data_IF_956007708943
#
_entry.id   IF_956007708943
#
_cell.length_a   1.000
_cell.length_b   1.000
_cell.length_c   1.000
_cell.angle_alpha   90.00
_cell.angle_beta   90.00
_cell.angle_gamma   90.00
#
_symmetry.space_group_name_H-M   'P 1'
#
loop_
_entity.id
_entity.type
_entity.pdbx_description
1 polymer ?
#
# COMPACT_ATOMS: atom_id res chain seq x y z
N UNK A 1 -3.80 2.81 -4.50
CA UNK A 1 -2.65 2.76 -3.72
C UNK A 1 -1.60 2.65 -4.24
N UNK A 2 -0.34 3.18 -4.38
CA UNK A 2 0.82 2.97 -5.30
C UNK A 2 1.88 1.50 -4.15
N UNK A 3 1.19 0.37 -3.92
CA UNK A 3 1.95 -0.68 -3.11
C UNK A 3 3.68 -0.68 -3.25
N UNK A 4 3.95 -0.34 -4.62
CA UNK A 4 5.43 -0.27 -4.68
C UNK A 4 5.99 0.70 -4.43
N UNK A 5 5.80 2.09 -4.14
CA UNK A 5 5.87 3.20 -3.58
C UNK A 5 6.03 3.11 -2.14
N UNK A 6 5.48 2.31 -1.42
CA UNK A 6 5.33 1.39 0.24
C UNK A 6 6.78 0.75 0.09
N UNK A 7 6.55 -0.23 -0.53
CA UNK A 7 7.65 -1.06 -0.41
C UNK A 7 9.09 -0.39 -0.44
N UNK A 8 9.12 0.43 -1.74
CA UNK A 8 10.29 1.18 -2.33
C UNK A 8 11.19 2.23 -1.38
N UNK A 9 10.02 3.14 -0.40
CA UNK A 9 9.83 4.21 0.51
C UNK A 9 10.15 5.24 -0.34
N UNK A 10 9.08 5.25 -1.29
CA UNK A 10 9.11 6.51 -2.19
C UNK A 10 7.53 7.31 -1.79
N UNK A 11 6.92 6.50 -0.60
CA UNK A 11 5.52 7.50 -0.09
C UNK A 11 5.71 7.88 0.70
N UNK A 12 4.74 9.06 0.61
CA UNK A 12 4.55 10.35 1.39
C UNK A 12 3.91 10.08 2.92
N UNK A 13 4.25 9.23 3.93
CA UNK A 13 3.56 8.72 4.92
C UNK A 13 2.85 9.87 5.63
N UNK A 14 1.90 9.50 6.08
CA UNK A 14 0.73 10.64 7.15
C UNK A 14 1.58 10.95 8.34
N UNK A 15 2.22 9.54 8.55
CA UNK A 15 3.03 10.01 10.19
C UNK A 15 4.63 10.84 10.31
N UNK A 16 5.06 10.92 9.07
CA UNK A 16 5.84 11.91 8.76
C UNK A 16 5.67 13.10 8.08
N UNK A 17 4.45 12.98 7.84
CA UNK A 17 3.94 14.38 6.65
C UNK A 17 3.35 15.00 7.89
N UNK A 18 2.69 14.25 8.89
CA UNK A 18 1.97 15.42 10.08
C UNK A 18 3.06 15.98 11.16
N UNK A 19 4.13 15.36 11.39
CA UNK A 19 5.42 15.74 12.34
C UNK A 19 6.36 16.76 10.80
N UNK A 20 5.97 17.24 9.71
CA UNK A 20 6.57 18.40 9.28
C UNK A 20 5.59 19.32 9.15
N UNK A 21 4.59 18.94 10.01
CA UNK A 21 2.76 20.48 9.25
C UNK A 21 2.83 19.86 7.86
N UNK A 22 2.64 19.11 7.38
CA UNK A 22 2.59 19.33 5.59
C UNK A 22 0.97 18.15 5.70
N UNK A 23 0.63 18.26 6.51
CA UNK A 23 -1.22 17.15 6.68
C UNK A 23 -1.60 17.36 8.09
N UNK A 24 -2.58 17.63 8.35
CA UNK A 24 -3.84 17.93 9.91
C UNK A 24 -3.53 16.30 10.72
N UNK A 25 -3.19 15.35 10.14
CA UNK A 25 -3.37 14.18 10.46
C UNK A 25 -2.32 12.48 10.26
N UNK A 26 -2.20 12.44 11.16
CA UNK A 26 -1.05 11.36 11.22
C UNK A 26 -1.78 9.92 10.36
N UNK A 27 -2.82 10.03 10.55
CA UNK A 27 -3.72 8.98 10.27
C UNK A 27 -4.23 8.14 9.45
N UNK A 28 -3.71 6.73 9.05
CA UNK A 28 -4.11 5.65 8.00
C UNK A 28 -4.83 6.44 6.40
N UNK A 29 -4.56 6.77 5.45
CA UNK A 29 -5.36 7.08 4.50
C UNK A 29 -6.15 5.92 3.83
N UNK A 30 -6.23 4.63 4.28
CA UNK A 30 -6.32 3.68 4.39
C UNK A 30 -8.15 3.22 4.84
N UNK A 31 -7.79 3.14 5.82
CA UNK A 31 -8.39 2.04 7.53
C UNK A 31 -8.72 3.49 8.36
N UNK A 32 -8.19 4.95 8.41
CA UNK A 32 -8.88 5.80 9.05
C UNK A 32 -8.51 5.59 10.76
N UNK A 33 -7.74 4.84 11.31
CA UNK A 33 -7.63 3.92 12.03
C UNK A 33 -6.87 4.18 12.75
N UNK A 34 -5.96 3.98 12.51
CA UNK A 34 -4.32 3.99 13.31
C UNK A 34 -3.49 5.00 12.56
N UNK A 35 -2.49 5.29 13.20
CA UNK A 35 -1.46 6.14 13.04
C UNK A 35 -0.80 5.18 11.45
N UNK A 36 -0.73 6.26 10.17
CA UNK A 36 0.20 5.87 9.17
C UNK A 36 1.45 5.69 9.14
N UNK A 37 1.74 3.97 9.68
CA UNK A 37 3.74 3.67 9.95
C UNK A 37 3.73 3.23 8.29
N UNK A 38 4.79 2.45 7.77
CA UNK A 38 5.00 1.43 6.61
C UNK A 38 4.79 0.17 7.54
N UNK A 39 5.01 0.09 8.74
CA UNK A 39 4.61 -1.25 9.35
C UNK A 39 3.11 -1.15 9.34
N UNK A 40 2.33 0.08 9.98
CA UNK A 40 0.82 -0.28 9.69
C UNK A 40 0.00 -0.52 8.45
N UNK A 41 0.92 -0.37 7.13
CA UNK A 41 0.74 -0.57 5.75
C UNK A 41 1.10 -1.79 5.68
N UNK A 42 2.17 -2.48 5.72
CA UNK A 42 2.53 -3.23 5.34
C UNK A 42 2.53 -4.37 6.21
N UNK A 43 1.87 -4.55 7.63
CA UNK A 43 1.71 -5.90 8.36
C UNK A 43 0.43 -5.93 9.20
N UNK A 44 -0.33 -4.66 9.12
CA UNK A 44 -1.48 -4.37 10.05
C UNK A 44 -2.86 -4.12 9.50
N UNK A 45 -2.68 -3.04 8.22
CA UNK A 45 -3.72 -2.40 7.71
C UNK A 45 -4.54 -3.41 6.69
N UNK A 46 -5.47 -4.31 7.04
CA UNK A 46 -6.46 -5.23 6.01
C UNK A 46 -6.53 -4.47 4.82
N UNK A 47 -6.72 -3.08 4.70
CA UNK A 47 -7.01 -2.57 3.70
C UNK A 47 -5.43 -3.04 2.38
N UNK A 48 -4.64 -2.54 2.95
CA UNK A 48 -3.43 -3.25 2.16
C UNK A 48 -3.16 -4.03 1.91
N UNK A 49 -3.44 -5.56 2.66
CA UNK A 49 -3.38 -7.00 2.49
C UNK A 49 -4.52 -7.31 1.22
N UNK A 50 -5.96 -6.61 1.29
CA UNK A 50 -6.62 -6.78 -0.06
C UNK A 50 -6.19 -6.48 -1.11
N UNK A 51 -6.09 -4.86 -1.21
CA UNK A 51 -5.18 -4.78 -2.40
C UNK A 51 -3.73 -5.42 -2.81
N UNK A 52 -3.21 -5.80 -2.28
CA UNK A 52 -1.79 -6.96 -2.67
C UNK A 52 -2.29 -8.32 -3.14
N UNK A 53 -3.47 -8.72 -2.17
CA UNK A 53 -3.87 -10.15 -2.64
C UNK A 53 -4.76 -9.96 -4.33
N UNK A 54 -5.34 -8.75 -4.52
CA UNK A 54 -5.67 -8.60 -5.58
C UNK A 54 -4.69 -8.26 -6.60
N UNK A 55 -3.85 -7.60 -6.81
CA UNK A 55 -2.38 -7.45 -7.39
C UNK A 55 -1.94 -8.39 -8.18
N UNK A 56 -1.54 -9.69 -6.89
CA UNK A 56 -0.91 -11.15 -7.40
C UNK A 56 -1.95 -11.87 -7.98
N UNK A 57 -3.48 -11.77 -7.90
CA UNK A 57 -4.35 -12.97 -8.38
C UNK A 57 -4.07 -12.65 -10.58
N UNK A 58 -3.96 -11.04 -10.62
CA UNK A 58 -3.81 -10.25 -11.67
C UNK A 58 -2.61 -10.31 -12.50
N UNK A 59 -1.56 -10.52 -11.06
CA UNK A 59 -0.22 -10.75 -11.90
C UNK A 59 0.03 -12.64 -12.09
N UNK A 60 -0.60 -13.06 -11.60
CA UNK A 60 -1.06 -14.89 -12.15
C UNK A 60 -1.65 -14.85 -13.23
N UNK A 61 -2.78 -14.00 -13.11
CA UNK A 61 -4.00 -14.49 -14.75
C UNK A 61 -2.62 -13.69 -16.06
N UNK A 62 -2.31 -12.50 -15.65
CA UNK A 62 -0.81 -11.65 -17.11
C UNK A 62 -0.06 -13.40 -17.78
N UNK A 63 0.70 -13.79 -16.21
CA UNK A 63 1.37 -14.61 -16.58
C UNK A 63 0.91 -16.24 -17.45
N UNK A 64 -0.35 -16.51 -16.58
CA UNK A 64 -1.02 -17.42 -17.41
C UNK A 64 -1.17 -17.03 -18.92
N UNK A 65 -1.46 -16.35 -19.09
CA UNK A 65 -2.27 -15.40 -20.76
C UNK A 65 -0.85 -15.39 -21.68
N UNK A 66 -0.25 -14.78 -20.95
CA UNK A 66 1.32 -14.51 -21.79
C UNK A 66 1.81 -16.10 -22.19
N UNK A 67 1.72 -16.83 -20.92
CA UNK A 67 2.23 -18.78 -21.45
C UNK A 67 0.99 -19.15 -22.17
N UNK A 68 -0.19 -18.92 -22.97
CA UNK A 68 -1.23 -19.51 -23.47
C UNK A 68 -0.62 -18.22 -25.11
N UNK A 69 -0.41 -17.51 -25.04
CA UNK A 69 0.20 -17.06 -26.22
C UNK A 69 1.44 -16.69 -27.39
N UNK A 70 2.10 -17.59 -25.99
CA UNK A 70 3.78 -18.08 -26.92
C UNK A 70 4.22 -19.79 -27.04
#
# INVERSE_FOLDING_TARGET
MNIVAIVSGNIGLNSHLFKIGKTESSTCRLCKEKEETPIHLIFYCACTVKEMYQLTEESKAKRHQWKLNA
#
